data_IF_446272694185
#
_entry.id   IF_446272694185
#
_cell.length_a   1.000
_cell.length_b   1.000
_cell.length_c   1.000
_cell.angle_alpha   90.00
_cell.angle_beta   90.00
_cell.angle_gamma   90.00
#
_symmetry.space_group_name_H-M   'P 1'
#
loop_
_entity.id
_entity.type
_entity.pdbx_description
1 polymer ?
#
# COMPACT_ATOMS: atom_id res chain seq x y z
N UNK A 1 -0.86 -29.70 3.35
CA UNK A 1 0.25 -28.81 3.67
C UNK A 1 -0.24 -27.59 4.41
N UNK A 2 0.18 -27.25 4.93
CA UNK A 2 -0.75 -26.46 6.34
C UNK A 2 -0.60 -25.09 6.26
N UNK A 3 0.98 -24.56 4.71
CA UNK A 3 1.00 -23.57 4.23
C UNK A 3 0.29 -23.11 3.79
N UNK A 4 0.00 -23.60 2.62
CA UNK A 4 -1.25 -23.89 1.64
C UNK A 4 -2.96 -22.87 2.08
N UNK A 5 -3.26 -23.55 3.31
CA UNK A 5 -4.48 -23.34 3.85
C UNK A 5 -4.04 -21.76 4.40
N UNK A 6 -2.99 -21.64 5.47
CA UNK A 6 -2.87 -20.17 5.99
C UNK A 6 -2.62 -19.43 4.98
N UNK A 7 -1.89 -19.52 3.65
CA UNK A 7 -2.02 -19.04 3.28
C UNK A 7 -3.30 -18.50 2.36
N UNK A 8 -4.10 -19.40 1.88
CA UNK A 8 -5.29 -18.99 1.41
C UNK A 8 -5.90 -18.38 2.18
N UNK A 9 -6.07 -18.82 3.56
CA UNK A 9 -6.89 -18.30 4.76
C UNK A 9 -6.81 -16.57 4.95
N UNK A 10 -5.38 -16.60 4.79
CA UNK A 10 -4.52 -14.80 4.85
C UNK A 10 -5.04 -13.67 3.50
N UNK A 11 -4.88 -14.59 2.46
CA UNK A 11 -5.35 -14.00 1.05
C UNK A 11 -7.06 -13.52 1.02
N UNK A 12 -7.66 -14.57 1.71
CA UNK A 12 -9.31 -14.20 1.64
C UNK A 12 -9.88 -13.27 2.91
N UNK A 13 -9.21 -13.27 3.94
CA UNK A 13 -8.89 -12.14 4.89
C UNK A 13 -8.49 -10.42 3.96
N UNK A 14 -7.40 -10.98 3.93
CA UNK A 14 -7.05 -9.76 3.46
C UNK A 14 -8.01 -9.34 2.12
N UNK A 15 -8.09 -9.78 1.13
CA UNK A 15 -9.13 -9.29 0.31
C UNK A 15 -10.51 -9.13 0.65
N UNK A 16 -11.13 -9.42 1.64
CA UNK A 16 -12.22 -9.53 2.13
C UNK A 16 -12.04 -8.17 3.09
N UNK A 17 -11.22 -7.52 4.05
CA UNK A 17 -10.62 -6.18 4.90
C UNK A 17 -10.66 -5.14 3.92
N UNK A 18 -9.58 -5.07 2.90
CA UNK A 18 -9.78 -4.67 1.91
C UNK A 18 -11.04 -4.11 0.91
N UNK A 19 -11.37 -5.14 0.71
CA UNK A 19 -13.08 -4.58 0.21
C UNK A 19 -14.21 -4.05 0.59
N UNK A 20 -14.07 -4.63 2.44
CA UNK A 20 -15.11 -3.67 3.04
C UNK A 20 -14.84 -1.88 3.30
N UNK A 21 -13.22 -1.94 3.42
CA UNK A 21 -13.33 -0.41 3.60
C UNK A 21 -13.06 0.50 2.74
N UNK A 22 -13.09 -0.56 1.13
CA UNK A 22 -13.30 0.56 -0.07
C UNK A 22 -14.83 0.70 -0.12
N UNK A 23 -15.67 -0.14 0.45
CA UNK A 23 -16.90 0.28 0.12
C UNK A 23 -17.23 1.15 1.42
N UNK A 24 -16.83 0.97 2.82
CA UNK A 24 -17.13 2.86 3.48
C UNK A 24 -16.50 3.98 2.78
N UNK A 25 -15.12 3.59 1.72
CA UNK A 25 -15.55 4.78 0.81
C UNK A 25 -16.35 5.06 -0.39
N UNK A 26 -16.77 4.38 -0.49
CA UNK A 26 -18.30 4.99 -1.00
C UNK A 26 -18.14 4.18 -2.32
N UNK A 27 -17.03 3.34 -2.67
CA UNK A 27 -17.21 2.24 -3.69
C UNK A 27 -18.07 1.22 -3.88
N UNK A 28 -18.01 0.70 -5.21
CA UNK A 28 -19.23 -0.29 -5.07
C UNK A 28 -18.28 -1.47 -5.36
N UNK A 29 -19.44 -2.81 -4.69
CA UNK A 29 -18.28 -4.26 -4.92
C UNK A 29 -17.30 -4.71 -5.99
N UNK A 30 -17.76 -4.01 -7.42
CA UNK A 30 -17.25 -4.21 -8.46
C UNK A 30 -15.93 -3.57 -8.40
N UNK A 31 -16.19 -2.17 -8.36
CA UNK A 31 -14.92 -1.07 -8.31
C UNK A 31 -13.72 -1.71 -7.37
N UNK A 32 -14.32 -1.72 -6.13
CA UNK A 32 -13.47 -2.04 -4.91
C UNK A 32 -12.51 -3.97 -5.00
N UNK A 33 -13.45 -4.54 -5.91
CA UNK A 33 -12.57 -5.78 -5.60
C UNK A 33 -11.91 -5.69 -7.17
N UNK A 34 -11.70 -5.04 -8.10
CA UNK A 34 -11.36 -4.17 -9.23
C UNK A 34 -9.89 -3.60 -8.76
N UNK A 35 -10.23 -2.61 -7.79
CA UNK A 35 -9.03 -1.71 -6.95
C UNK A 35 -8.04 -3.02 -6.15
N UNK A 36 -8.73 -3.65 -5.23
CA UNK A 36 -8.10 -4.63 -4.63
C UNK A 36 -6.83 -5.38 -5.72
N UNK A 37 -7.48 -6.23 -6.26
CA UNK A 37 -6.70 -6.74 -7.32
C UNK A 37 -5.70 -6.38 -8.16
N UNK A 38 -5.89 -5.28 -8.42
CA UNK A 38 -5.27 -4.28 -9.47
C UNK A 38 -4.89 -2.99 -9.15
N UNK A 39 -4.59 -2.56 -7.90
CA UNK A 39 -4.24 -1.14 -7.41
C UNK A 39 -3.99 -0.26 -8.05
N UNK A 40 -2.54 -0.74 -8.93
CA UNK A 40 -1.80 0.49 -9.83
C UNK A 40 -2.85 0.76 -10.79
N UNK A 41 -3.41 0.08 -11.71
CA UNK A 41 -4.48 -0.32 -12.77
C UNK A 41 -5.86 0.87 -12.66
N UNK A 42 -6.31 0.65 -11.38
CA UNK A 42 -7.32 1.67 -10.84
C UNK A 42 -7.16 2.68 -9.79
N UNK A 43 -5.83 2.87 -9.50
CA UNK A 43 -5.46 3.78 -8.32
C UNK A 43 -5.89 5.54 -8.69
N UNK A 44 -6.83 6.16 -7.79
CA UNK A 44 -7.17 7.69 -8.21
C UNK A 44 -6.24 8.43 -8.18
N UNK A 45 -6.58 9.36 -8.94
CA UNK A 45 -5.29 10.28 -8.98
C UNK A 45 -4.83 10.86 -7.20
N UNK A 46 -5.51 10.90 -6.23
CA UNK A 46 -5.70 11.08 -5.13
C UNK A 46 -4.29 10.79 -4.73
N UNK A 47 -5.10 9.33 -4.86
CA UNK A 47 -4.02 7.98 -4.13
C UNK A 47 -2.70 8.34 -4.32
N UNK A 48 -2.53 8.32 -6.14
CA UNK A 48 -1.52 8.62 -6.83
C UNK A 48 -0.38 9.59 -5.91
N UNK A 49 -0.97 10.87 -5.66
CA UNK A 49 -0.45 12.35 -5.74
C UNK A 49 0.44 11.40 -3.96
N UNK A 50 -0.27 11.17 -3.13
CA UNK A 50 -0.55 10.73 -1.73
C UNK A 50 1.01 9.58 -1.69
N UNK A 51 0.72 8.63 -2.83
CA UNK A 51 1.93 7.61 -2.85
C UNK A 51 3.11 8.84 -3.19
N UNK A 52 3.34 9.04 -4.44
CA UNK A 52 4.33 10.12 -4.55
C UNK A 52 5.23 10.82 -3.35
N UNK A 53 4.18 11.95 -2.76
CA UNK A 53 4.34 12.30 -1.57
C UNK A 53 5.57 11.50 -0.55
N UNK A 54 4.76 10.93 -0.05
CA UNK A 54 5.13 9.38 1.02
C UNK A 54 6.44 9.26 0.24
N UNK A 55 6.38 8.48 -0.73
CA UNK A 55 8.00 7.97 -1.49
C UNK A 55 8.81 9.16 -1.48
N UNK A 56 8.74 10.52 -1.81
CA UNK A 56 9.41 11.89 -1.57
C UNK A 56 10.06 11.65 -0.35
N UNK A 57 9.00 11.81 0.64
CA UNK A 57 9.13 11.75 2.08
C UNK A 57 10.41 10.71 1.93
N UNK A 58 9.86 9.22 2.40
CA UNK A 58 11.24 7.91 2.97
C UNK A 58 12.37 8.52 2.02
N UNK A 59 12.02 9.04 1.10
CA UNK A 59 13.76 9.34 0.41
C UNK A 59 14.52 10.57 0.68
N UNK A 60 13.82 11.41 0.73
CA UNK A 60 14.52 12.56 1.86
C UNK A 60 15.18 12.05 3.39
N UNK A 61 14.04 11.56 3.96
CA UNK A 61 14.24 10.90 5.17
C UNK A 61 15.73 10.21 4.97
N UNK A 62 15.62 9.50 4.11
CA UNK A 62 16.75 8.41 4.08
C UNK A 62 17.98 8.66 3.74
N UNK A 63 17.91 10.07 2.90
CA UNK A 63 19.02 10.90 2.36
C UNK A 63 19.55 11.43 3.34
N UNK A 64 18.92 12.30 4.45
CA UNK A 64 19.30 12.81 5.56
C UNK A 64 19.78 12.47 6.76
N UNK A 65 19.88 11.02 7.11
CA UNK A 65 20.19 10.22 7.82
C UNK A 65 21.55 9.70 7.20
N UNK A 66 21.32 9.17 5.69
CA UNK A 66 22.56 8.80 5.21
C UNK A 66 23.63 10.00 5.38
N UNK A 67 23.28 11.51 5.60
CA UNK A 67 24.39 12.35 5.41
C UNK A 67 24.29 12.69 6.18
N UNK A 68 24.17 12.49 7.57
CA UNK A 68 23.91 12.92 8.70
C UNK A 68 24.75 11.83 9.44
N UNK A 69 25.08 10.55 8.56
CA UNK A 69 25.30 9.63 9.44
C UNK A 69 27.17 9.69 8.70
N UNK A 70 27.13 10.49 7.69
CA UNK A 70 28.38 10.57 7.04
C UNK A 70 29.45 11.81 8.09
N UNK A 71 28.42 12.74 8.48
CA UNK A 71 28.48 13.93 9.23
C UNK A 71 29.50 13.39 10.65
N UNK A 72 29.09 12.66 11.19
CA UNK A 72 29.36 12.34 12.61
C UNK A 72 30.53 10.90 12.16
N UNK A 73 30.73 10.63 10.92
CA UNK A 73 32.18 9.81 10.72
C UNK A 73 33.61 10.93 10.54
N UNK A 74 33.28 11.93 9.72
CA UNK A 74 34.31 12.82 10.25
C UNK A 74 34.31 14.00 11.08
#
# INVERSE_FOLDING_TARGET
MKILLITVSMFVCLVGFATVLNMFEGFTLYESLRSTLSPFRVMELAEIVVLIVFILLFVAESAYVLIKKRKNMN
#
